data_IF_574854363257
#
_entry.id   IF_574854363257
#
_cell.length_a   1.000
_cell.length_b   1.000
_cell.length_c   1.000
_cell.angle_alpha   90.00
_cell.angle_beta   90.00
_cell.angle_gamma   90.00
#
_symmetry.space_group_name_H-M   'P 1'
#
loop_
_entity.id
_entity.type
_entity.pdbx_description
1 polymer ?
#
# COMPACT_ATOMS: atom_id res chain seq x y z
N UNK A 1 -2.43 -1.31 -12.09
CA UNK A 1 -0.97 -0.60 -12.05
C UNK A 1 -0.79 0.98 -11.49
N UNK A 2 -1.87 1.65 -11.06
CA UNK A 2 -2.35 3.25 -10.70
C UNK A 2 -1.16 3.56 -9.39
N UNK A 3 -1.15 2.23 -8.39
CA UNK A 3 -0.05 3.17 -7.34
C UNK A 3 0.82 3.43 -8.14
N UNK A 4 1.54 2.14 -8.92
CA UNK A 4 2.98 2.70 -9.73
C UNK A 4 3.35 3.77 -10.80
N UNK A 5 2.00 4.06 -11.14
CA UNK A 5 1.95 5.30 -12.26
C UNK A 5 2.12 6.50 -11.32
N UNK A 6 1.40 6.71 -10.04
CA UNK A 6 1.45 7.54 -9.09
C UNK A 6 2.99 8.08 -8.45
N UNK A 7 3.48 6.69 -8.45
CA UNK A 7 4.86 7.04 -7.81
C UNK A 7 5.78 7.37 -8.60
N UNK A 8 5.55 7.05 -10.08
CA UNK A 8 6.28 7.37 -11.19
C UNK A 8 6.31 9.21 -11.27
N UNK A 9 5.05 9.47 -11.63
CA UNK A 9 5.08 10.59 -11.68
C UNK A 9 5.37 11.65 -10.59
N UNK A 10 5.44 10.92 -8.92
CA UNK A 10 5.47 11.94 -8.64
C UNK A 10 7.30 12.23 -8.64
N UNK A 11 7.91 11.39 -8.43
CA UNK A 11 9.39 10.88 -8.87
C UNK A 11 9.64 12.03 -10.09
N UNK A 12 9.07 11.92 -10.80
CA UNK A 12 9.31 12.69 -12.27
C UNK A 12 9.49 14.39 -11.88
N UNK A 13 7.97 14.98 -11.16
CA UNK A 13 7.68 15.75 -10.48
C UNK A 13 9.06 16.59 -9.75
N UNK A 14 9.18 15.78 -8.51
CA UNK A 14 9.80 15.78 -7.26
C UNK A 14 11.93 16.23 -8.09
N UNK A 15 11.93 15.25 -9.26
CA UNK A 15 13.46 15.64 -9.90
C UNK A 15 13.50 16.97 -10.67
N UNK A 16 12.12 16.97 -11.29
CA UNK A 16 11.79 18.54 -12.19
C UNK A 16 11.85 19.63 -10.88
N UNK A 17 11.29 19.83 -9.90
CA UNK A 17 11.26 20.49 -8.72
C UNK A 17 12.73 20.73 -8.02
N UNK A 18 13.83 19.63 -8.36
CA UNK A 18 14.95 19.89 -7.72
C UNK A 18 15.99 20.03 -8.76
N UNK A 19 15.82 19.71 -9.92
CA UNK A 19 16.38 20.89 -11.17
C UNK A 19 16.32 21.99 -11.29
N UNK A 20 15.08 22.71 -11.15
CA UNK A 20 14.88 23.97 -11.21
C UNK A 20 15.43 24.46 -10.17
N UNK A 21 15.37 24.10 -9.06
CA UNK A 21 15.99 24.85 -7.88
C UNK A 21 17.89 24.47 -7.98
N UNK A 22 18.44 23.57 -8.31
CA UNK A 22 19.71 23.41 -9.05
C UNK A 22 20.23 24.64 -9.66
N UNK A 23 19.31 24.78 -10.89
CA UNK A 23 19.59 25.68 -12.05
C UNK A 23 19.30 27.07 -11.42
N UNK A 24 18.61 27.55 -10.32
CA UNK A 24 18.57 28.97 -10.31
C UNK A 24 19.40 29.08 -8.88
N UNK A 25 20.08 27.86 -8.07
CA UNK A 25 21.53 27.81 -7.75
C UNK A 25 22.31 28.36 -8.22
N UNK A 26 22.62 27.82 -9.28
CA UNK A 26 23.60 27.89 -9.93
C UNK A 26 23.85 29.63 -10.88
N UNK A 27 23.02 29.98 -11.19
CA UNK A 27 22.50 31.33 -11.99
C UNK A 27 22.55 32.03 -10.96
N UNK A 28 23.16 32.04 -9.67
CA UNK A 28 22.85 32.89 -8.35
C UNK A 28 21.45 33.44 -8.21
N UNK A 29 20.21 32.78 -8.62
CA UNK A 29 19.23 34.09 -8.02
C UNK A 29 18.08 32.97 -7.11
N UNK A 30 18.84 32.52 -6.43
CA UNK A 30 17.96 31.10 -5.63
C UNK A 30 16.79 31.86 -4.55
N UNK A 31 15.75 31.53 -4.79
CA UNK A 31 14.91 32.47 -4.09
C UNK A 31 14.15 31.07 -3.23
N UNK A 32 14.34 29.86 -3.56
CA UNK A 32 13.28 28.58 -3.50
C UNK A 32 13.92 27.83 -2.15
N UNK A 33 13.27 27.64 -1.04
CA UNK A 33 13.53 27.40 0.40
C UNK A 33 13.86 25.99 0.23
N UNK A 34 15.42 25.54 0.41
CA UNK A 34 15.90 24.38 -0.09
C UNK A 34 15.77 23.03 0.85
N UNK A 35 14.84 23.46 2.42
CA UNK A 35 14.47 22.76 2.94
C UNK A 35 13.43 21.99 2.27
N UNK A 36 12.27 23.10 1.81
CA UNK A 36 11.32 22.15 1.23
C UNK A 36 11.50 21.75 -0.07
N UNK A 37 12.15 21.85 -1.02
CA UNK A 37 12.95 20.54 -2.30
C UNK A 37 13.07 19.88 -1.64
N UNK A 38 14.24 19.24 0.06
CA UNK A 38 14.94 18.51 0.02
C UNK A 38 13.96 17.48 0.73
N UNK A 39 12.08 18.07 1.43
CA UNK A 39 11.45 17.51 2.29
C UNK A 39 10.87 16.51 0.89
N UNK A 40 10.66 17.47 -0.23
CA UNK A 40 9.71 16.55 -1.46
C UNK A 40 10.31 15.54 -1.75
N UNK A 41 11.92 15.61 -2.00
CA UNK A 41 12.56 14.36 -2.46
C UNK A 41 12.57 13.41 -1.07
N UNK A 42 12.83 13.65 -0.34
CA UNK A 42 12.51 12.42 0.59
C UNK A 42 11.49 11.83 0.73
N UNK A 43 10.21 12.39 0.65
CA UNK A 43 9.27 12.00 0.75
C UNK A 43 8.49 11.31 -0.71
N UNK A 44 8.98 11.46 -1.69
CA UNK A 44 8.51 11.25 -3.16
C UNK A 44 9.71 9.50 -2.67
N UNK A 45 10.82 9.25 -2.21
CA UNK A 45 11.45 9.06 -1.81
C UNK A 45 10.45 7.44 -0.53
N UNK A 46 10.06 7.90 0.29
CA UNK A 46 9.41 7.64 1.02
C UNK A 46 7.69 6.87 0.66
N UNK A 47 7.07 7.27 -0.76
CA UNK A 47 5.98 6.77 -0.91
C UNK A 47 6.01 5.44 -1.37
N UNK A 48 7.54 5.28 -2.29
CA UNK A 48 8.13 3.90 -2.85
C UNK A 48 8.73 2.87 -1.81
N UNK A 49 8.00 3.01 -0.59
CA UNK A 49 8.91 1.88 0.82
C UNK A 49 8.02 0.42 0.60
N UNK A 50 6.94 0.35 0.15
CA UNK A 50 6.40 -0.43 -0.27
C UNK A 50 6.89 -1.62 -1.26
N UNK A 51 7.53 -0.66 -2.34
CA UNK A 51 8.22 -1.35 -3.16
C UNK A 51 9.88 -1.55 -2.75
N UNK A 52 10.15 -1.03 -1.97
CA UNK A 52 11.44 -1.24 -1.96
C UNK A 52 11.55 -2.35 -1.07
N UNK A 53 10.73 -2.43 0.24
CA UNK A 53 10.74 -3.45 1.38
C UNK A 53 10.54 -4.95 0.45
N UNK A 54 9.71 -4.86 -0.36
CA UNK A 54 9.47 -6.18 -1.47
C UNK A 54 10.24 -6.71 -1.78
N UNK A 55 11.34 -5.99 -2.85
CA UNK A 55 12.47 -5.93 -3.22
C UNK A 55 13.61 -6.81 -2.51
N UNK A 56 13.46 -6.28 -1.13
CA UNK A 56 14.89 -6.35 -0.07
C UNK A 56 14.26 -8.17 0.55
N UNK A 57 12.93 -8.07 0.85
CA UNK A 57 11.99 -9.39 1.19
C UNK A 57 12.06 -10.62 0.68
N UNK A 58 11.81 -10.64 -1.17
CA UNK A 58 13.01 -11.25 -1.96
C UNK A 58 14.62 -11.60 -2.03
N UNK A 59 15.31 -10.88 -1.84
CA UNK A 59 16.30 -11.37 -1.80
C UNK A 59 16.89 -11.96 -0.50
N UNK A 60 16.55 -11.31 0.56
CA UNK A 60 17.01 -12.14 2.08
C UNK A 60 15.26 -12.69 2.55
N UNK A 61 16.36 -14.07 3.03
CA UNK A 61 15.15 -14.88 3.71
C UNK A 61 15.17 -14.43 5.45
N UNK A 62 14.00 -13.84 5.01
CA UNK A 62 13.38 -13.34 6.65
C UNK A 62 12.55 -13.88 7.30
N UNK A 63 11.95 -13.90 8.52
CA UNK A 63 11.40 -14.56 9.12
C UNK A 63 9.99 -13.88 9.09
N UNK A 64 9.16 -14.35 8.82
CA UNK A 64 7.53 -13.77 8.83
C UNK A 64 7.29 -12.57 9.58
N UNK A 65 7.50 -13.02 10.87
CA UNK A 65 7.44 -11.53 11.77
C UNK A 65 8.03 -10.76 11.77
N UNK A 66 9.76 -10.52 10.89
CA UNK A 66 10.12 -9.40 10.55
C UNK A 66 9.62 -8.97 8.61
N UNK A 67 9.23 -9.60 7.81
CA UNK A 67 8.61 -9.39 7.09
C UNK A 67 7.57 -8.55 7.08
N UNK A 68 6.35 -8.90 8.35
CA UNK A 68 5.20 -8.35 8.80
C UNK A 68 5.30 -6.93 9.23
N UNK A 69 6.65 -6.58 10.57
CA UNK A 69 6.89 -5.57 10.99
C UNK A 69 7.55 -4.67 9.72
N UNK A 70 8.09 -4.69 8.95
CA UNK A 70 8.61 -4.14 7.96
C UNK A 70 7.71 -3.80 7.03
N UNK A 71 6.82 -4.65 6.70
CA UNK A 71 5.44 -4.37 5.53
C UNK A 71 4.78 -3.23 6.25
N UNK A 72 4.59 -3.35 7.28
CA UNK A 72 3.50 -2.22 8.13
C UNK A 72 4.10 -0.73 8.31
N UNK A 73 5.74 -0.95 8.49
CA UNK A 73 6.64 0.16 8.59
C UNK A 73 6.57 0.68 7.24
N UNK A 74 6.67 0.38 6.00
CA UNK A 74 6.51 0.42 4.95
C UNK A 74 5.09 1.32 4.72
N UNK A 75 4.29 0.95 4.85
CA UNK A 75 2.64 1.34 4.69
C UNK A 75 2.81 2.83 5.27
N UNK A 76 2.85 2.96 6.72
CA UNK A 76 3.30 3.90 7.43
C UNK A 76 3.67 4.78 7.16
N UNK A 77 5.40 4.57 6.78
CA UNK A 77 6.47 5.65 6.36
C UNK A 77 5.83 6.15 4.75
N UNK A 78 4.99 5.12 3.87
CA UNK A 78 4.46 5.56 2.40
C UNK A 78 3.14 6.71 2.61
N UNK A 79 2.24 6.39 4.04
CA UNK A 79 1.41 7.45 3.94
C UNK A 79 1.60 8.83 5.24
N UNK A 80 2.72 8.26 5.77
CA UNK A 80 3.08 9.42 6.39
C UNK A 80 3.70 10.67 5.08
N UNK A 81 4.48 10.25 4.30
CA UNK A 81 5.32 10.96 3.28
C UNK A 81 4.28 11.02 2.06
N UNK A 82 3.00 10.43 1.70
CA UNK A 82 1.91 10.94 0.74
C UNK A 82 1.19 12.50 1.44
N UNK A 83 0.80 12.18 3.28
CA UNK A 83 0.00 13.56 3.26
C UNK A 83 1.49 14.54 3.74
N UNK A 84 2.51 14.00 3.80
CA UNK A 84 3.67 15.24 3.16
C UNK A 84 3.85 16.23 2.10
N UNK A 85 3.74 15.08 1.44
CA UNK A 85 3.74 15.62 -0.55
C UNK A 85 2.56 16.54 -0.62
N UNK A 86 1.48 15.80 -0.43
CA UNK A 86 -0.10 16.71 -0.09
C UNK A 86 0.11 18.10 0.01
N UNK A 87 0.34 18.40 1.56
CA UNK A 87 0.60 19.17 2.00
C UNK A 87 1.76 20.29 1.19
N UNK A 88 2.85 19.91 1.18
CA UNK A 88 4.23 20.55 0.10
C UNK A 88 3.38 21.51 -1.06
N UNK A 89 2.82 20.33 -2.00
CA UNK A 89 2.37 20.64 -3.16
C UNK A 89 1.09 21.67 -2.96
N UNK A 90 -0.20 21.74 -1.71
CA UNK A 90 -1.07 22.10 -1.79
C UNK A 90 -0.10 23.56 -1.53
N UNK A 91 1.08 23.98 -0.93
CA UNK A 91 1.95 25.14 -0.58
C UNK A 91 2.11 25.66 -2.29
N UNK A 92 2.38 24.94 -2.99
CA UNK A 92 3.09 25.44 -4.07
C UNK A 92 1.85 25.67 -5.11
N UNK A 93 0.63 24.84 -4.98
CA UNK A 93 -0.33 25.69 -5.94
C UNK A 93 -0.47 26.92 -5.69
N UNK A 94 -0.81 27.28 -4.43
CA UNK A 94 -1.56 28.45 -3.69
C UNK A 94 0.08 29.42 -4.12
N UNK A 95 1.03 29.15 -4.08
CA UNK A 95 2.82 30.18 -4.27
C UNK A 95 2.42 30.65 -6.20
N UNK A 96 2.40 29.07 -6.78
CA UNK A 96 3.12 29.49 -7.99
C UNK A 96 1.45 29.17 -9.25
N UNK A 97 0.66 28.67 -8.68
CA UNK A 97 -0.61 28.28 -10.06
C UNK A 97 -0.52 27.87 -10.91
N UNK A 98 0.93 27.13 -11.05
CA UNK A 98 1.04 25.99 -12.28
C UNK A 98 0.05 24.82 -12.34
N UNK A 99 -0.44 24.27 -13.15
CA UNK A 99 -1.16 22.86 -13.69
C UNK A 99 -0.41 22.10 -13.05
N UNK A 100 0.66 21.72 -13.30
CA UNK A 100 2.23 20.29 -13.00
C UNK A 100 1.88 20.25 -11.39
N UNK A 101 1.91 21.63 -10.63
CA UNK A 101 1.60 21.43 -9.21
C UNK A 101 0.25 20.62 -8.93
N UNK A 102 -0.78 21.21 -9.60
CA UNK A 102 -2.16 20.74 -9.34
C UNK A 102 -2.48 19.42 -9.32
N UNK A 103 -1.49 18.85 -10.55
CA UNK A 103 -1.25 17.16 -10.50
C UNK A 103 -1.22 16.69 -9.89
N UNK A 104 0.56 17.37 -9.24
CA UNK A 104 1.32 16.70 -7.86
C UNK A 104 0.48 16.85 -6.73
N UNK A 105 -0.37 17.21 -6.46
CA UNK A 105 -1.61 17.22 -5.17
C UNK A 105 -2.47 16.90 -5.54
N UNK A 106 -3.16 16.36 -6.36
CA UNK A 106 -3.82 15.52 -6.35
C UNK A 106 -3.46 13.72 -6.69
N UNK A 107 -2.63 13.82 -7.28
CA UNK A 107 -1.81 12.42 -6.98
C UNK A 107 -1.57 12.32 -5.88
N UNK A 108 -0.38 13.06 -4.90
CA UNK A 108 -0.32 12.87 -3.65
C UNK A 108 -1.61 12.37 -2.82
N UNK A 109 -2.89 13.29 -3.11
CA UNK A 109 -4.03 12.64 -2.13
C UNK A 109 -4.60 11.74 -2.51
N UNK A 110 -4.38 11.05 -3.85
CA UNK A 110 -4.57 10.16 -3.94
C UNK A 110 -4.06 9.09 -3.76
N UNK A 111 -3.10 9.07 -3.62
CA UNK A 111 -1.46 8.26 -2.54
C UNK A 111 -1.91 8.28 -1.18
N UNK A 112 -2.47 8.84 -0.59
CA UNK A 112 -2.80 9.25 0.63
C UNK A 112 -3.99 8.30 0.90
N UNK A 113 -4.84 8.29 0.15
CA UNK A 113 -6.05 7.57 0.24
C UNK A 113 -5.74 6.58 0.11
N UNK A 114 -4.85 5.94 -1.05
CA UNK A 114 -4.45 4.24 -1.24
C UNK A 114 -4.02 3.78 -0.19
N UNK A 115 -2.76 4.38 0.16
CA UNK A 115 -2.51 4.34 1.57
C UNK A 115 -3.27 3.93 3.01
N UNK A 116 -3.83 4.62 3.02
CA UNK A 116 -5.17 4.77 4.20
C UNK A 116 -5.55 3.62 4.03
N UNK A 117 -6.87 3.23 2.68
CA UNK A 117 -7.17 2.15 2.46
C UNK A 117 -6.68 1.05 2.46
N UNK A 118 -5.53 0.63 2.57
CA UNK A 118 -4.52 -0.70 2.79
C UNK A 118 -4.27 -0.84 3.99
N UNK A 119 -3.99 0.34 4.74
CA UNK A 119 -3.88 0.15 6.06
C UNK A 119 -4.80 -0.01 6.96
N UNK A 120 -6.26 0.77 6.78
CA UNK A 120 -7.17 0.22 7.70
C UNK A 120 -8.06 -0.82 7.16
N UNK A 121 -7.64 -1.59 5.91
CA UNK A 121 -8.03 -3.16 5.91
C UNK A 121 -7.22 -4.08 6.55
N UNK A 122 -5.54 -3.79 6.60
CA UNK A 122 -4.70 -4.77 7.45
C UNK A 122 -4.47 -4.35 8.70
N UNK A 123 -4.58 -3.31 9.52
CA UNK A 123 -4.32 -3.07 10.78
C UNK A 123 -5.38 -3.84 11.33
N UNK A 124 -6.70 -4.49 10.94
CA UNK A 124 -7.41 -4.71 11.74
C UNK A 124 -7.12 -6.17 12.69
N UNK A 125 -7.68 -6.44 13.65
CA UNK A 125 -7.25 -7.62 14.28
C UNK A 125 -7.12 -8.54 13.78
N UNK A 126 -8.67 -8.58 12.86
CA UNK A 126 -9.26 -10.62 12.46
C UNK A 126 -8.52 -9.94 11.04
N UNK A 127 -7.81 -9.24 10.19
CA UNK A 127 -6.79 -9.82 9.16
C UNK A 127 -6.22 -10.54 8.98
N UNK A 128 -6.71 -11.71 8.05
CA UNK A 128 -5.55 -12.78 7.81
C UNK A 128 -5.49 -12.98 6.17
N UNK A 129 -4.00 -13.56 6.03
CA UNK A 129 -3.65 -14.04 4.83
C UNK A 129 -4.60 -15.38 4.32
N UNK A 130 -5.13 -15.74 3.44
CA UNK A 130 -5.92 -17.16 2.82
C UNK A 130 -5.10 -17.19 1.84
N UNK A 131 -4.95 -18.49 1.43
CA UNK A 131 -4.17 -19.23 0.37
C UNK A 131 -5.89 -19.46 -0.18
N UNK A 132 -5.72 -19.33 -1.76
CA UNK A 132 -6.86 -19.48 -2.49
C UNK A 132 -6.98 -21.35 -2.40
N UNK A 133 -5.90 -22.35 -2.36
CA UNK A 133 -5.90 -23.30 -3.05
C UNK A 133 -7.14 -24.00 -1.56
N UNK A 134 -6.83 -23.14 -0.48
CA UNK A 134 -7.91 -23.95 0.52
C UNK A 134 -9.37 -24.28 0.49
N UNK A 135 -9.55 -23.15 -0.82
CA UNK A 135 -11.28 -22.93 -0.79
C UNK A 135 -11.94 -23.70 -1.80
N UNK A 136 -11.52 -25.14 -2.23
CA UNK A 136 -11.45 -25.73 -3.06
C UNK A 136 -12.82 -26.16 -2.67
N UNK A 137 -13.48 -25.92 -4.07
CA UNK A 137 -15.13 -26.05 -4.52
C UNK A 137 -16.03 -25.93 -3.81
N UNK A 138 -16.38 -25.18 -2.43
CA UNK A 138 -17.31 -25.05 -1.52
C UNK A 138 -17.55 -23.86 -1.45
N UNK A 139 -16.71 -22.69 -1.70
CA UNK A 139 -17.04 -21.42 -1.47
C UNK A 139 -17.10 -20.60 -3.22
N UNK A 140 -18.60 -21.04 -3.40
CA UNK A 140 -18.90 -21.12 -4.82
C UNK A 140 -19.30 -19.37 -4.97
N UNK A 141 -19.00 -18.04 -4.05
CA UNK A 141 -19.64 -17.05 -4.17
C UNK A 141 -18.29 -16.34 -4.28
N UNK A 142 -17.39 -16.91 -4.40
CA UNK A 142 -15.32 -15.96 -4.64
C UNK A 142 -15.00 -16.41 -6.09
N UNK A 143 -14.75 -15.63 -6.64
CA UNK A 143 -14.04 -15.77 -7.69
C UNK A 143 -12.48 -14.28 -7.50
N UNK A 144 -12.07 -15.67 -6.96
CA UNK A 144 -10.42 -15.33 -6.90
C UNK A 144 -9.35 -16.26 -7.53
N UNK A 145 -8.94 -15.82 -8.41
CA UNK A 145 -7.96 -16.69 -9.73
C UNK A 145 -6.54 -16.36 -8.89
N UNK A 146 -6.25 -15.48 -7.74
CA UNK A 146 -5.17 -15.55 -7.85
C UNK A 146 -4.31 -16.66 -6.38
N UNK A 147 -3.24 -16.93 -6.20
CA UNK A 147 -2.81 -18.00 -5.03
C UNK A 147 -3.27 -17.62 -3.44
N UNK A 148 -3.46 -15.97 -3.31
CA UNK A 148 -3.71 -15.52 -2.21
C UNK A 148 -4.83 -14.32 -1.92
N UNK A 149 -5.40 -14.54 -1.12
CA UNK A 149 -6.49 -13.23 -0.53
C UNK A 149 -6.57 -12.77 0.76
N UNK A 150 -6.53 -11.44 0.50
CA UNK A 150 -6.75 -11.02 1.67
C UNK A 150 -7.82 -11.20 2.67
N UNK A 151 -8.52 -11.42 3.65
CA UNK A 151 -9.53 -11.88 4.41
C UNK A 151 -10.01 -10.87 5.62
N UNK A 152 -11.01 -10.46 6.22
CA UNK A 152 -11.17 -9.98 7.10
C UNK A 152 -11.84 -10.94 8.45
N UNK A 153 -11.98 -11.88 8.71
CA UNK A 153 -12.68 -12.84 9.59
C UNK A 153 -13.14 -12.90 10.90
N UNK A 154 -13.93 -12.70 11.25
CA UNK A 154 -14.94 -13.26 12.19
C UNK A 154 -15.82 -14.22 12.65
N UNK A 155 -15.80 -15.05 13.92
CA UNK A 155 -16.66 -16.17 14.16
C UNK A 155 -17.93 -15.50 13.86
N UNK A 156 -18.73 -16.49 12.94
CA UNK A 156 -19.99 -16.17 12.67
C UNK A 156 -20.52 -14.97 12.03
N UNK A 157 -19.55 -14.18 11.38
CA UNK A 157 -19.97 -12.87 10.64
C UNK A 157 -19.26 -13.29 9.26
N UNK A 158 -20.32 -12.47 8.13
CA UNK A 158 -19.73 -12.84 6.71
C UNK A 158 -18.27 -12.23 6.74
N UNK A 159 -17.76 -12.49 6.16
CA UNK A 159 -16.29 -12.02 5.70
C UNK A 159 -15.72 -11.95 4.76
N UNK A 160 -15.35 -10.39 5.02
CA UNK A 160 -15.00 -9.58 3.86
C UNK A 160 -13.77 -9.84 3.70
N UNK A 161 -13.18 -9.76 1.92
CA UNK A 161 -12.50 -10.24 1.20
C UNK A 161 -12.04 -9.32 0.40
N UNK A 162 -10.33 -9.04 0.11
CA UNK A 162 -9.98 -8.71 -0.81
C UNK A 162 -8.81 -9.53 -1.67
N UNK A 163 -9.37 -9.77 -3.01
CA UNK A 163 -8.85 -10.67 -4.02
C UNK A 163 -7.89 -9.67 -5.13
N UNK A 164 -6.08 -9.78 -5.18
CA UNK A 164 -5.37 -8.96 -5.65
C UNK A 164 -5.76 -9.35 -7.44
N UNK A 165 -5.93 -7.67 -8.32
CA UNK A 165 -5.99 -8.38 -9.61
C UNK A 165 -4.58 -8.00 -10.45
N UNK A 166 -3.48 -7.31 -9.79
CA UNK A 166 -2.51 -7.27 -10.10
C UNK A 166 -1.64 -7.30 -9.41
N UNK A 167 -0.85 -6.09 -8.62
CA UNK A 167 0.54 -6.65 -7.58
C UNK A 167 0.07 -6.63 -5.61
N UNK A 168 0.53 -7.56 -5.39
CA UNK A 168 0.43 -7.56 -3.79
C UNK A 168 1.71 -8.01 -3.17
N UNK A 169 1.95 -6.98 -2.70
CA UNK A 169 3.62 -6.50 -2.24
C UNK A 169 3.70 -6.99 -0.96
N UNK A 170 4.92 -7.74 -0.53
CA UNK A 170 5.13 -8.52 0.76
C UNK A 170 4.05 -9.40 1.16
N UNK A 171 3.51 -10.47 -0.21
CA UNK A 171 2.59 -11.40 0.19
C UNK A 171 3.04 -12.05 1.42
N UNK A 172 3.95 -12.52 1.63
CA UNK A 172 4.43 -13.56 2.68
C UNK A 172 3.91 -12.38 3.84
N UNK A 173 3.98 -11.51 4.16
CA UNK A 173 3.84 -10.95 5.57
C UNK A 173 1.84 -10.96 6.28
N UNK A 174 2.16 -10.44 7.34
CA UNK A 174 0.65 -10.99 7.81
C UNK A 174 -0.35 -9.42 7.63
N UNK A 175 0.52 -8.32 6.70
CA UNK A 175 -0.24 -7.50 6.69
C UNK A 175 0.64 -7.03 4.98
N UNK A 176 0.02 -7.56 3.87
CA UNK A 176 0.19 -7.01 2.40
C UNK A 176 0.02 -5.86 1.87
N UNK A 177 0.82 -5.08 1.17
CA UNK A 177 -0.04 -4.10 0.64
C UNK A 177 -0.38 -4.47 -0.70
N UNK A 178 -1.60 -4.00 -0.83
CA UNK A 178 -2.41 -4.53 -2.03
C UNK A 178 -3.11 -2.66 -2.29
N UNK A 179 -2.79 -2.12 -2.97
CA UNK A 179 -2.89 -0.93 -3.56
C UNK A 179 -4.10 -0.60 -4.45
N UNK A 180 -5.20 0.31 -3.95
CA UNK A 180 -6.13 0.62 -4.74
C UNK A 180 -6.22 1.30 -6.03
N UNK A 181 -6.53 0.73 -7.07
CA UNK A 181 -7.93 0.13 -7.09
C UNK A 181 -7.77 -1.60 -7.57
N UNK A 182 -6.58 -2.11 -7.13
CA UNK A 182 -6.17 -3.29 -8.12
C UNK A 182 -6.46 -4.56 -7.03
N UNK A 183 -7.29 -4.66 -7.26
CA UNK A 183 -8.13 -5.81 -5.92
C UNK A 183 -9.49 -5.75 -6.83
N UNK A 184 -10.08 -7.14 -6.90
CA UNK A 184 -11.44 -7.06 -6.44
C UNK A 184 -12.02 -7.43 -4.50
N UNK A 185 -13.13 -7.22 -4.22
CA UNK A 185 -13.66 -6.93 -3.03
C UNK A 185 -15.06 -7.69 -3.08
N UNK A 186 -15.45 -8.26 -1.79
CA UNK A 186 -16.82 -8.45 -1.56
C UNK A 186 -17.25 -9.28 -0.18
N UNK A 187 -18.07 -9.26 0.16
CA UNK A 187 -18.40 -10.09 1.00
C UNK A 187 -18.98 -11.14 1.27
N UNK A 188 -18.59 -11.97 1.84
CA UNK A 188 -19.07 -13.91 1.93
C UNK A 188 -19.46 -14.71 2.81
N UNK A 189 -20.21 -15.27 2.91
CA UNK A 189 -20.75 -15.93 4.44
C UNK A 189 -20.38 -17.40 4.04
N UNK A 190 -20.17 -18.05 3.08
CA UNK A 190 -19.85 -19.40 2.56
C UNK A 190 -18.51 -19.23 3.14
N UNK A 191 -17.41 -18.18 2.73
CA UNK A 191 -15.62 -18.49 3.35
C UNK A 191 -16.03 -18.12 4.56
N UNK A 192 -17.59 -17.51 5.58
CA UNK A 192 -17.13 -17.27 6.64
C UNK A 192 -17.53 -19.10 7.34
N UNK A 193 -17.86 -19.90 6.71
CA UNK A 193 -18.22 -21.53 6.93
C UNK A 193 -17.07 -22.17 6.95
N UNK A 194 -16.79 -21.91 5.47
CA UNK A 194 -15.55 -23.09 5.10
C UNK A 194 -13.85 -22.45 6.06
N UNK A 195 -14.00 -21.20 7.04
CA UNK A 195 -12.50 -20.66 7.90
C UNK A 195 -13.23 -21.77 8.73
N UNK A 196 -14.29 -21.42 9.35
CA UNK A 196 -15.08 -22.01 10.55
C UNK A 196 -14.48 -23.51 11.11
N UNK A 197 -15.20 -23.71 9.83
CA UNK A 197 -15.00 -25.96 9.41
C UNK A 197 -13.41 -25.99 9.68
N UNK A 198 -12.26 -25.21 9.00
CA UNK A 198 -10.95 -25.38 8.71
C UNK A 198 -10.58 -24.86 10.06
N UNK A 199 -10.83 -24.15 11.24
CA UNK A 199 -10.22 -23.67 12.32
C UNK A 199 -10.62 -24.62 13.97
N UNK A 200 -12.23 -25.26 13.53
CA UNK A 200 -12.85 -26.56 14.43
C UNK A 200 -11.57 -27.65 14.00
N UNK A 201 -11.38 -28.10 12.56
CA UNK A 201 -10.95 -28.98 12.60
C UNK A 201 -9.29 -28.80 13.37
N UNK A 202 -8.64 -27.71 12.88
CA UNK A 202 -7.17 -27.69 13.44
C UNK A 202 -6.89 -27.86 14.76
N UNK A 203 -8.15 -27.45 15.78
CA UNK A 203 -8.02 -27.36 17.29
C UNK A 203 -8.32 -29.14 17.76
N UNK A 204 -9.19 -29.34 16.72
CA UNK A 204 -9.29 -31.02 17.10
C UNK A 204 -8.33 -32.21 16.74
N UNK A 205 -7.07 -31.55 15.92
CA UNK A 205 -6.10 -32.33 15.44
C UNK A 205 -4.77 -32.01 16.92
N UNK A 206 -4.55 -30.53 17.09
CA UNK A 206 -3.96 -30.33 18.69
C UNK A 206 -4.23 -30.69 19.92
N UNK A 207 -5.33 -31.22 19.73
CA UNK A 207 -5.58 -32.14 20.89
C UNK A 207 -5.19 -33.46 21.21
N UNK A 208 -4.74 -34.20 20.07
CA UNK A 208 -4.76 -35.44 20.21
C UNK A 208 -3.37 -35.75 20.06
#
# INVERSE_FOLDING_TARGET
MLYMLLCCFLMLNSTFVMFRAMSAISKGSAKENRSEISLIVLATLGIASPFIVAMITINESMTSKTVTDFSLGAQWSGMVSAVALMGLYARRVWKEKKSLFTGAFLASSLMAFIFTDSLVFVSQKDTGVLATFVLDKNAGDIDCSRPAMIVHYSKGVPTDWRCPTSIMLMAYSSYPFLPWPEYSHGTSQSLTVVIDTFMENAVNLSQK
#
